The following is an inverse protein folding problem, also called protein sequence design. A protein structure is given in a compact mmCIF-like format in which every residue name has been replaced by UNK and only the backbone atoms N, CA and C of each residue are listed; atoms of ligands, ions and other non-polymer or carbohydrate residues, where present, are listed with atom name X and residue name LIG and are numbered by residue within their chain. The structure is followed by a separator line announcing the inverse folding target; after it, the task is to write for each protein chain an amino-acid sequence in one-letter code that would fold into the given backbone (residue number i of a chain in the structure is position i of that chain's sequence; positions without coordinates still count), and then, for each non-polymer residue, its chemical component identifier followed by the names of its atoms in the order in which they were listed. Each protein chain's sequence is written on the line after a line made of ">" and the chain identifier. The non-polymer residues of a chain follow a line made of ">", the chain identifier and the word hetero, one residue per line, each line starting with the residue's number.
data_IF_010759977941
#
_entry.id   IF_010759977941
#
_cell.length_a   1.000
_cell.length_b   1.000
_cell.length_c   1.000
_cell.angle_alpha   90.00
_cell.angle_beta   90.00
_cell.angle_gamma   90.00
#
_symmetry.space_group_name_H-M   'P 1'
#
loop_
_entity.id
_entity.type
_entity.pdbx_description
1 polymer ?
#
# COMPACT_ATOMS: atom_id res chain seq x y z
N UNK A 1 6.83 -1.20 2.53
CA UNK A 1 6.97 -0.77 0.79
C UNK A 1 7.72 0.47 0.27
N UNK A 2 6.86 1.70 0.59
CA UNK A 2 8.01 2.71 0.27
C UNK A 2 9.22 3.12 0.54
N UNK A 3 10.06 2.21 1.58
CA UNK A 3 11.46 2.37 2.08
C UNK A 3 12.12 1.74 0.52
N UNK A 4 12.05 0.51 0.10
CA UNK A 4 12.52 -0.03 -0.67
C UNK A 4 12.25 0.39 -2.45
N UNK A 5 11.41 1.17 -2.86
CA UNK A 5 10.63 1.87 -4.14
C UNK A 5 11.92 2.23 -4.80
N UNK A 6 12.53 2.10 -4.87
CA UNK A 6 14.41 2.97 -5.67
C UNK A 6 14.48 1.42 -6.57
N UNK A 7 14.60 0.18 -5.32
CA UNK A 7 15.15 -0.90 -6.06
C UNK A 7 13.72 -1.68 -6.79
N UNK A 8 12.87 -1.60 -6.35
CA UNK A 8 11.55 -1.74 -6.51
C UNK A 8 11.11 -1.02 -8.31
N UNK A 9 11.56 0.04 -7.87
CA UNK A 9 11.25 0.72 -9.71
C UNK A 9 12.71 0.39 -10.44
N UNK A 10 13.89 0.10 -9.98
CA UNK A 10 14.80 -0.57 -10.55
C UNK A 10 14.25 -2.09 -11.14
N UNK A 11 13.98 -2.87 -10.62
CA UNK A 11 13.49 -4.30 -10.84
C UNK A 11 12.08 -4.27 -12.09
N UNK A 12 11.53 -3.07 -11.87
CA UNK A 12 10.75 -2.84 -12.67
C UNK A 12 10.98 -2.58 -14.28
N UNK A 13 12.61 -1.92 -14.14
CA UNK A 13 13.18 -1.12 -15.33
C UNK A 13 12.76 0.19 -15.20
N UNK A 14 11.88 0.83 -14.45
CA UNK A 14 11.63 2.15 -14.54
C UNK A 14 10.62 2.43 -15.05
N UNK A 15 9.63 1.15 -15.39
CA UNK A 15 8.71 1.02 -15.91
C UNK A 15 6.94 1.40 -15.40
N UNK A 16 6.31 2.04 -15.77
CA UNK A 16 4.83 2.57 -15.20
C UNK A 16 4.09 1.89 -15.95
N UNK A 17 3.06 1.34 -15.62
CA UNK A 17 2.32 1.47 -14.64
C UNK A 17 2.79 0.35 -13.47
N UNK A 18 2.86 -0.19 -12.50
CA UNK A 18 3.82 -0.79 -11.75
C UNK A 18 2.94 -0.84 -10.25
N UNK A 19 2.47 -2.20 -9.60
CA UNK A 19 2.16 -2.68 -8.29
C UNK A 19 2.47 -3.36 -7.44
N UNK A 20 2.69 -2.78 -6.16
CA UNK A 20 3.26 -3.57 -5.14
C UNK A 20 2.90 -4.44 -4.30
N UNK A 21 2.54 -5.79 -4.04
CA UNK A 21 1.54 -6.31 -2.78
C UNK A 21 3.02 -6.43 -1.59
N UNK A 22 2.11 -6.12 0.25
CA UNK A 22 3.00 -6.62 1.24
C UNK A 22 1.81 -7.52 1.60
N UNK A 23 2.17 -8.97 2.40
CA UNK A 23 1.57 -9.35 3.45
C UNK A 23 1.88 -9.66 4.64
N UNK A 24 1.29 -9.21 5.35
CA UNK A 24 2.08 -9.54 6.82
C UNK A 24 1.13 -9.18 8.01
N UNK A 25 1.68 -9.11 9.29
CA UNK A 25 1.15 -9.30 10.29
C UNK A 25 1.47 -8.07 10.79
N UNK A 26 0.25 -7.01 11.23
CA UNK A 26 0.64 -5.86 11.37
C UNK A 26 0.60 -5.63 12.87
N UNK A 27 1.26 -5.13 13.68
CA UNK A 27 0.60 -4.49 15.41
C UNK A 27 0.27 -3.43 15.51
N UNK A 28 -0.77 -2.97 16.26
CA UNK A 28 -1.71 -1.61 16.64
C UNK A 28 -1.77 -2.38 18.70
N UNK A 29 -0.89 -0.86 18.92
CA UNK A 29 -0.82 -0.89 20.14
C UNK A 29 -2.23 0.03 20.47
N UNK A 30 -3.13 -1.20 20.70
CA UNK A 30 -4.90 -0.87 20.79
C UNK A 30 -5.23 -1.00 22.64
N UNK A 31 -5.55 0.44 23.24
CA UNK A 31 -5.42 0.16 24.53
C UNK A 31 -6.65 -0.38 25.07
N UNK A 32 -7.79 -0.82 24.30
CA UNK A 32 -8.88 -2.14 24.54
C UNK A 32 -9.20 -2.66 23.66
N UNK A 33 -8.73 -3.50 23.65
CA UNK A 33 -9.24 -4.80 22.28
C UNK A 33 -10.42 -5.02 22.73
N UNK A 34 -11.44 -4.32 21.55
CA UNK A 34 -13.38 -4.95 21.92
C UNK A 34 -13.92 -4.94 20.80
N UNK A 35 -14.67 -6.16 20.87
CA UNK A 35 -15.02 -6.68 19.48
C UNK A 35 -14.22 -7.58 18.38
N UNK A 36 -13.83 -9.01 19.18
CA UNK A 36 -12.69 -9.50 18.45
C UNK A 36 -11.95 -9.21 17.32
N UNK A 37 -12.22 -9.57 16.04
CA UNK A 37 -11.84 -9.16 14.58
C UNK A 37 -11.84 -7.76 14.14
N UNK A 38 -12.82 -7.47 14.85
CA UNK A 38 -12.69 -5.91 14.38
C UNK A 38 -11.22 -4.99 15.10
N UNK A 39 -11.12 -5.19 16.13
CA UNK A 39 -9.96 -4.74 17.13
C UNK A 39 -9.77 -5.91 17.85
N UNK A 40 -8.30 -5.83 17.00
CA UNK A 40 -7.17 -6.90 17.31
C UNK A 40 -5.66 -6.21 17.65
N UNK A 41 -4.83 -6.20 18.32
CA UNK A 41 -3.09 -6.17 19.08
C UNK A 41 -2.59 -6.71 17.61
N UNK A 42 -2.35 -8.09 17.44
CA UNK A 42 -2.23 -8.47 15.88
C UNK A 42 -2.88 -8.90 15.01
N UNK A 43 -2.92 -8.39 13.85
CA UNK A 43 -3.62 -8.89 12.53
C UNK A 43 -2.86 -9.05 11.14
N UNK A 44 -2.92 -10.23 10.51
CA UNK A 44 -2.92 -10.16 9.07
C UNK A 44 -3.52 -9.02 8.40
N UNK A 45 -2.89 -8.61 7.79
CA UNK A 45 -3.26 -7.35 5.89
C UNK A 45 -2.59 -7.57 4.80
N UNK A 46 -2.78 -7.69 4.05
CA UNK A 46 -2.64 -6.76 2.66
C UNK A 46 -2.63 -6.03 2.35
N UNK A 47 -1.51 -5.01 1.87
CA UNK A 47 -1.23 -3.90 1.47
C UNK A 47 -0.87 -3.84 0.27
N UNK A 48 -1.55 -2.84 -1.06
CA UNK A 48 -1.18 -2.94 -2.25
C UNK A 48 -0.72 -1.29 -2.20
N UNK A 49 0.63 -0.92 -3.02
CA UNK A 49 0.62 0.56 -4.02
C UNK A 49 0.55 -0.22 -5.20
N UNK A 50 0.03 1.33 -5.36
CA UNK A 50 -0.17 1.19 -7.20
C UNK A 50 0.64 2.64 -7.43
N UNK A 51 1.67 2.77 -8.38
CA UNK A 51 2.62 3.31 -8.59
C UNK A 51 1.54 4.05 -10.53
N UNK A 52 1.40 5.25 -10.74
CA UNK A 52 0.94 5.29 -11.66
C UNK A 52 1.32 6.68 -12.45
N UNK A 53 1.31 6.71 -13.75
CA UNK A 53 2.02 7.98 -14.23
C UNK A 53 0.76 8.80 -13.73
N UNK A 54 0.56 10.63 -14.14
CA UNK A 54 -0.21 11.32 -13.34
C UNK A 54 -1.13 11.67 -14.60
N UNK A 55 -0.67 11.14 -15.96
CA UNK A 55 -1.95 11.39 -17.58
C UNK A 55 -2.92 9.88 -16.79
N UNK A 56 -2.31 8.94 -16.49
CA UNK A 56 -3.40 7.64 -16.29
C UNK A 56 -4.51 7.77 -15.23
N UNK A 57 -3.76 8.86 -14.29
CA UNK A 57 -4.66 9.35 -13.07
C UNK A 57 -5.68 9.99 -13.61
N UNK A 58 -5.61 10.77 -14.67
CA UNK A 58 -6.74 11.96 -14.88
C UNK A 58 -7.71 11.22 -16.34
N UNK A 59 -7.27 10.21 -16.71
CA UNK A 59 -8.41 9.41 -17.12
C UNK A 59 -8.77 8.42 -16.65
N UNK A 60 -8.64 7.92 -15.36
CA UNK A 60 -9.19 7.03 -14.40
C UNK A 60 -10.12 7.88 -13.65
N UNK A 61 -9.94 9.11 -14.02
CA UNK A 61 -11.25 10.73 -12.52
C UNK A 61 -10.34 10.40 -11.75
N UNK A 62 -9.26 9.79 -11.26
CA UNK A 62 -8.61 10.49 -9.86
C UNK A 62 -7.97 11.73 -10.01
N UNK A 63 -8.73 12.64 -9.07
CA UNK A 63 -7.83 14.04 -9.01
C UNK A 63 -7.22 13.82 -7.54
N UNK A 64 -5.73 13.35 -7.87
CA UNK A 64 -4.33 13.41 -6.87
C UNK A 64 -5.05 14.69 -5.89
N UNK A 65 -5.11 14.58 -4.56
CA UNK A 65 -4.91 15.51 -3.75
C UNK A 65 -3.53 15.56 -3.82
N UNK A 66 -3.15 17.09 -3.23
CA UNK A 66 -1.53 17.27 -3.33
C UNK A 66 -1.40 16.72 -1.92
#
# INVERSE_FOLDING_TARGET
>A
MFINLNLLNSYCRGKLPMAVAQLGKGFRNEVSPRQSLIRMREFFHGEVEVFLQRKLLRLLGCRGND
#
